data_IF_219436555157
#
_entry.id   IF_219436555157
#
_cell.length_a   1.000
_cell.length_b   1.000
_cell.length_c   1.000
_cell.angle_alpha   90.00
_cell.angle_beta   90.00
_cell.angle_gamma   90.00
#
_symmetry.space_group_name_H-M   'P 1'
#
loop_
_entity.id
_entity.type
_entity.pdbx_description
1 polymer ?
#
# COMPACT_ATOMS: atom_id res chain seq x y z
N UNK A 1 -28.39 12.38 21.16
CA UNK A 1 -28.26 12.10 19.76
C UNK A 1 -28.83 11.54 18.92
N UNK A 2 -29.20 12.53 17.42
CA UNK A 2 -29.90 12.23 16.35
C UNK A 2 -29.89 10.77 16.07
N UNK A 3 -30.91 10.53 14.98
CA UNK A 3 -30.60 9.18 14.65
C UNK A 3 -29.44 9.01 13.19
N UNK A 4 -29.20 9.93 13.31
CA UNK A 4 -28.21 10.38 11.69
C UNK A 4 -26.72 9.61 12.19
N UNK A 5 -26.27 9.31 13.54
CA UNK A 5 -25.11 8.69 13.92
C UNK A 5 -25.24 7.17 14.19
N UNK A 6 -26.42 6.30 13.70
CA UNK A 6 -26.44 4.93 14.00
C UNK A 6 -25.78 4.12 12.59
N UNK A 7 -24.91 2.56 13.08
CA UNK A 7 -24.66 2.09 11.48
C UNK A 7 -24.79 0.79 11.74
N UNK A 8 -25.89 0.17 10.81
CA UNK A 8 -26.00 -0.81 11.05
C UNK A 8 -25.05 -1.95 11.03
N UNK A 9 -24.40 -2.95 11.47
CA UNK A 9 -23.38 -3.69 11.32
C UNK A 9 -23.78 -5.29 11.31
N UNK A 10 -22.98 -5.91 10.23
CA UNK A 10 -23.51 -7.34 10.32
C UNK A 10 -21.91 -7.96 10.88
N UNK A 11 -23.03 -8.67 11.64
CA UNK A 11 -21.55 -9.98 12.72
C UNK A 11 -22.09 -11.16 11.85
N UNK A 12 -21.25 -11.92 12.26
CA UNK A 12 -21.01 -13.43 11.75
C UNK A 12 -19.86 -14.01 11.98
N UNK A 13 -19.59 -15.01 12.20
CA UNK A 13 -18.04 -15.82 12.86
C UNK A 13 -18.77 -15.55 14.59
N UNK A 14 -17.14 -15.70 14.73
CA UNK A 14 -17.40 -15.13 16.12
C UNK A 14 -17.97 -14.02 16.95
N UNK A 15 -18.43 -13.02 16.07
CA UNK A 15 -19.14 -11.52 16.30
C UNK A 15 -20.07 -11.70 16.86
N UNK A 16 -21.33 -13.15 16.38
CA UNK A 16 -22.43 -13.41 16.58
C UNK A 16 -22.74 -13.38 18.07
N UNK A 17 -21.45 -14.08 19.11
CA UNK A 17 -21.52 -14.36 20.67
C UNK A 17 -21.84 -13.19 21.35
N UNK A 18 -22.79 -13.39 22.13
CA UNK A 18 -22.73 -12.90 23.49
C UNK A 18 -21.91 -12.43 24.36
N UNK A 19 -21.05 -13.98 24.53
CA UNK A 19 -19.40 -13.41 25.20
C UNK A 19 -18.15 -12.53 24.28
N UNK A 20 -18.79 -12.23 23.11
CA UNK A 20 -17.66 -11.62 21.93
C UNK A 20 -18.18 -10.05 21.93
N UNK A 21 -19.08 -9.79 22.13
CA UNK A 21 -20.11 -8.61 22.49
C UNK A 21 -19.47 -7.78 23.69
N UNK A 22 -19.41 -8.72 24.64
CA UNK A 22 -19.04 -8.12 26.44
C UNK A 22 -17.56 -8.01 26.40
N UNK A 23 -16.82 -8.53 25.87
CA UNK A 23 -15.65 -8.64 25.80
C UNK A 23 -15.15 -7.11 25.19
N UNK A 24 -15.86 -7.07 24.11
CA UNK A 24 -15.78 -5.38 23.03
C UNK A 24 -16.25 -4.27 23.65
N UNK A 25 -17.08 -4.54 25.26
CA UNK A 25 -17.54 -3.14 25.83
C UNK A 25 -18.73 -2.63 24.70
N UNK A 26 -19.51 -3.48 23.72
CA UNK A 26 -20.53 -2.92 22.98
C UNK A 26 -21.89 -3.37 22.95
N UNK A 27 -22.36 -2.39 23.19
CA UNK A 27 -24.01 -2.12 23.45
C UNK A 27 -24.66 -1.95 22.52
N UNK A 28 -25.13 -2.85 21.20
CA UNK A 28 -26.34 -2.41 20.27
C UNK A 28 -27.13 -2.02 21.03
N UNK A 29 -27.99 -0.85 20.28
CA UNK A 29 -29.08 -0.67 20.74
C UNK A 29 -30.38 -1.36 19.93
N UNK A 30 -30.37 -2.05 18.56
CA UNK A 30 -31.15 -3.11 18.37
C UNK A 30 -30.24 -4.20 17.81
N UNK A 31 -30.98 -5.39 17.68
CA UNK A 31 -30.23 -7.22 17.09
C UNK A 31 -30.75 -7.58 16.37
N UNK A 32 -31.11 -7.74 15.36
CA UNK A 32 -31.89 -8.70 14.61
C UNK A 32 -31.09 -9.65 13.78
N UNK A 33 -31.58 -11.11 13.60
CA UNK A 33 -31.24 -12.41 13.12
C UNK A 33 -31.85 -11.93 11.24
N UNK A 34 -30.51 -11.72 10.48
CA UNK A 34 -30.63 -11.31 9.12
C UNK A 34 -29.85 -12.62 8.19
N UNK A 35 -29.73 -12.43 6.93
CA UNK A 35 -29.30 -13.60 6.05
C UNK A 35 -28.82 -12.47 5.17
N UNK A 36 -27.61 -12.76 4.66
CA UNK A 36 -27.40 -11.57 2.71
C UNK A 36 -27.13 -12.94 2.16
N UNK A 37 -28.07 -12.70 1.11
CA UNK A 37 -28.14 -13.60 0.07
C UNK A 37 -27.66 -13.89 -0.46
N UNK A 38 -26.70 -12.64 -1.19
CA UNK A 38 -25.55 -12.41 -2.15
C UNK A 38 -24.27 -13.26 -1.30
N UNK A 39 -23.69 -13.52 -0.87
CA UNK A 39 -22.71 -13.75 0.24
C UNK A 39 -22.61 -15.36 1.02
N UNK A 40 -21.82 -16.48 1.20
CA UNK A 40 -21.36 -17.03 1.80
C UNK A 40 -20.65 -17.12 2.88
N UNK A 41 -20.89 -18.01 3.80
CA UNK A 41 -19.27 -18.33 4.98
C UNK A 41 -18.14 -18.94 4.38
N UNK A 42 -17.28 -18.43 4.78
CA UNK A 42 -15.62 -19.15 4.23
C UNK A 42 -14.79 -19.07 5.26
N UNK A 43 -13.66 -19.99 5.70
CA UNK A 43 -12.24 -19.70 5.81
C UNK A 43 -11.25 -19.51 5.59
N UNK A 44 -11.24 -18.12 4.84
CA UNK A 44 -9.92 -17.83 4.65
C UNK A 44 -9.17 -16.70 5.14
N UNK A 45 -9.43 -16.54 6.36
CA UNK A 45 -9.02 -15.24 6.85
C UNK A 45 -7.26 -16.12 7.80
N UNK A 46 -6.08 -15.43 7.52
CA UNK A 46 -5.36 -16.43 8.50
C UNK A 46 -5.33 -16.21 9.81
N UNK A 47 -5.25 -17.20 10.83
CA UNK A 47 -5.27 -17.31 11.91
C UNK A 47 -3.84 -17.36 12.80
N UNK A 48 -3.75 -17.77 13.83
CA UNK A 48 -2.58 -18.28 14.39
C UNK A 48 -1.90 -19.59 14.21
N UNK A 49 -1.13 -20.22 13.12
CA UNK A 49 -0.07 -21.32 13.31
C UNK A 49 -0.20 -22.08 15.21
N UNK A 50 -1.17 -23.09 14.53
CA UNK A 50 -0.82 -24.57 16.19
C UNK A 50 -1.59 -23.89 16.70
N UNK A 51 -2.39 -22.67 16.73
CA UNK A 51 -3.47 -22.35 17.65
C UNK A 51 -5.17 -22.45 16.94
N UNK A 52 -5.54 -21.59 16.02
CA UNK A 52 -6.40 -21.32 15.71
C UNK A 52 -6.04 -20.71 14.00
N UNK A 53 -5.79 -21.93 13.14
CA UNK A 53 -4.52 -22.09 11.43
C UNK A 53 -5.91 -20.78 10.65
N UNK A 54 -7.35 -21.22 10.90
CA UNK A 54 -8.36 -20.04 9.98
C UNK A 54 -9.41 -19.62 10.62
N UNK A 55 -9.80 -18.48 10.64
CA UNK A 55 -10.89 -18.05 10.71
C UNK A 55 -12.62 -17.19 9.85
N UNK A 56 -13.30 -16.75 10.63
CA UNK A 56 -14.33 -16.81 9.58
C UNK A 56 -13.96 -15.91 8.75
N UNK A 57 -14.16 -15.81 7.45
CA UNK A 57 -14.82 -14.46 6.41
C UNK A 57 -15.85 -14.82 5.78
N UNK A 58 -16.59 -13.92 5.23
CA UNK A 58 -17.38 -14.05 3.71
C UNK A 58 -16.80 -13.71 2.29
N UNK A 59 -17.87 -14.16 1.38
CA UNK A 59 -17.33 -14.09 0.09
C UNK A 59 -18.67 -13.75 -1.00
N UNK A 60 -18.62 -12.97 -2.08
CA UNK A 60 -19.58 -13.45 -2.92
C UNK A 60 -19.95 -15.12 -3.04
N UNK A 61 -20.76 -15.39 -3.40
CA UNK A 61 -21.61 -16.57 -3.84
C UNK A 61 -21.39 -16.48 -5.66
N UNK A 62 -20.84 -17.96 -6.05
CA UNK A 62 -20.58 -18.23 -7.44
C UNK A 62 -21.39 -19.07 -7.63
N UNK A 63 -21.46 -19.59 -9.15
CA UNK A 63 -22.21 -20.40 -9.89
C UNK A 63 -21.55 -21.86 -9.38
N UNK A 64 -21.28 -22.08 -8.40
CA UNK A 64 -20.15 -23.50 -8.26
C UNK A 64 -20.30 -24.01 -6.76
N UNK A 65 -20.80 -22.47 -6.14
CA UNK A 65 -22.17 -23.05 -4.47
C UNK A 65 -22.86 -23.73 -4.84
N UNK A 66 -23.48 -24.87 -4.71
CA UNK A 66 -24.37 -25.53 -4.31
C UNK A 66 -25.26 -24.68 -3.36
N UNK A 67 -26.90 -24.57 -3.66
CA UNK A 67 -27.48 -23.85 -2.51
C UNK A 67 -28.19 -24.79 -1.44
N UNK A 68 -28.14 -25.78 -1.75
CA UNK A 68 -28.29 -26.70 -0.85
C UNK A 68 -27.13 -27.33 -0.05
N UNK A 69 -26.05 -27.20 -0.12
CA UNK A 69 -24.90 -27.58 0.36
C UNK A 69 -24.50 -26.28 0.86
N UNK A 70 -24.11 -24.71 0.37
CA UNK A 70 -23.62 -24.11 1.15
C UNK A 70 -24.86 -22.47 1.12
N UNK A 71 -25.38 -22.63 2.30
CA UNK A 71 -26.63 -21.56 2.20
C UNK A 71 -26.22 -20.31 1.88
N UNK A 72 -26.77 -19.39 2.05
CA UNK A 72 -26.16 -18.02 2.13
C UNK A 72 -26.03 -17.60 3.55
N UNK A 73 -24.80 -16.66 3.87
CA UNK A 73 -24.43 -16.33 5.41
C UNK A 73 -24.99 -15.13 6.24
N UNK A 74 -25.38 -16.35 7.31
CA UNK A 74 -26.71 -16.05 8.01
C UNK A 74 -25.74 -15.52 9.74
N UNK A 75 -26.20 -14.15 10.03
CA UNK A 75 -25.77 -13.58 11.47
C UNK A 75 -26.74 -12.56 11.97
N UNK A 76 -25.82 -11.75 12.72
CA UNK A 76 -26.43 -10.56 13.43
C UNK A 76 -26.73 -9.44 12.86
N UNK A 77 -27.82 -8.77 12.41
CA UNK A 77 -27.91 -6.97 12.10
C UNK A 77 -27.37 -6.75 13.50
N UNK A 78 -26.12 -5.74 14.35
CA UNK A 78 -26.29 -5.26 15.15
C UNK A 78 -26.13 -3.28 15.22
N UNK A 79 -27.23 -2.60 15.44
CA UNK A 79 -27.67 -1.39 15.51
C UNK A 79 -26.44 -0.79 16.45
N UNK A 80 -25.41 -0.01 16.06
CA UNK A 80 -23.84 0.45 17.04
C UNK A 80 -24.21 1.88 16.16
N UNK A 81 -23.69 2.74 17.48
CA UNK A 81 -23.23 4.22 17.38
C UNK A 81 -21.64 3.91 16.41
N UNK A 82 -21.90 5.69 15.85
CA UNK A 82 -20.50 5.25 15.16
C UNK A 82 -19.39 4.85 16.26
N UNK A 83 -19.22 5.29 17.04
CA UNK A 83 -18.32 5.19 18.17
C UNK A 83 -18.31 3.88 18.38
N UNK A 84 -19.17 2.44 18.96
CA UNK A 84 -18.92 1.62 18.65
C UNK A 84 -18.42 0.81 17.80
N UNK A 85 -19.05 0.92 16.50
CA UNK A 85 -18.97 0.59 15.06
C UNK A 85 -17.31 1.18 14.89
N UNK A 86 -16.54 2.21 15.58
CA UNK A 86 -15.34 2.12 15.30
C UNK A 86 -14.52 1.60 15.77
N UNK A 87 -14.60 1.29 17.48
CA UNK A 87 -14.17 0.73 18.13
C UNK A 87 -14.26 -1.22 18.12
N UNK A 88 -15.26 -1.81 17.20
CA UNK A 88 -15.65 -2.68 16.80
C UNK A 88 -14.33 -3.23 15.83
N UNK A 89 -14.27 -2.19 14.56
CA UNK A 89 -13.67 -2.28 14.07
C UNK A 89 -11.94 -2.30 13.52
N UNK A 90 -11.55 -1.41 14.67
CA UNK A 90 -10.56 -1.79 15.36
C UNK A 90 -9.40 -2.65 16.30
N UNK A 91 -10.90 -3.49 16.88
CA UNK A 91 -10.78 -4.49 17.24
C UNK A 91 -10.40 -5.59 16.34
N UNK A 92 -11.08 -5.85 15.25
CA UNK A 92 -11.00 -7.17 14.30
C UNK A 92 -10.20 -6.98 13.55
N UNK A 93 -9.04 -5.85 13.59
CA UNK A 93 -8.08 -5.66 12.60
C UNK A 93 -8.26 -5.25 10.94
N UNK A 94 -9.68 -4.14 11.20
CA UNK A 94 -9.89 -3.51 9.58
C UNK A 94 -8.90 -2.72 9.18
N UNK A 95 -8.17 -2.66 8.22
CA UNK A 95 -7.58 -2.10 7.58
C UNK A 95 -6.17 -2.59 7.38
N UNK A 96 -5.75 -3.93 7.78
CA UNK A 96 -4.72 -4.69 8.12
C UNK A 96 -5.02 -6.26 7.58
N UNK A 97 -5.92 -6.74 8.26
CA UNK A 97 -6.64 -7.81 7.92
C UNK A 97 -7.62 -8.12 6.65
N UNK A 98 -8.51 -6.96 7.14
CA UNK A 98 -10.15 -7.49 6.71
C UNK A 98 -9.86 -5.38 5.65
N UNK A 99 -11.41 -5.59 4.70
CA UNK A 99 -11.11 -4.42 4.48
C UNK A 99 -13.05 -4.45 4.83
N UNK A 100 -13.53 -2.91 4.92
CA UNK A 100 -14.80 -2.75 5.06
C UNK A 100 -15.67 -2.67 4.04
N UNK A 101 -17.07 -3.12 3.88
CA UNK A 101 -17.77 -3.37 2.95
C UNK A 101 -19.01 -3.07 3.40
N UNK A 102 -20.23 -2.57 2.44
CA UNK A 102 -21.61 -2.28 2.63
C UNK A 102 -22.12 -3.64 2.08
N UNK A 103 -23.61 -4.44 2.30
CA UNK A 103 -24.08 -5.11 1.96
C UNK A 103 -25.54 -4.88 2.26
N UNK A 104 -26.22 -5.67 1.65
CA UNK A 104 -27.82 -5.58 2.04
C UNK A 104 -28.27 -6.88 2.83
N UNK A 105 -28.62 -6.78 4.09
CA UNK A 105 -29.24 -7.48 4.71
C UNK A 105 -30.68 -7.82 4.71
N UNK A 106 -31.04 -8.87 4.97
CA UNK A 106 -32.74 -9.25 5.29
C UNK A 106 -33.01 -9.81 6.37
N UNK A 107 -34.09 -9.89 6.85
CA UNK A 107 -34.62 -10.36 8.22
C UNK A 107 -34.58 -11.52 7.92
N UNK A 108 -34.41 -12.09 9.18
CA UNK A 108 -34.53 -13.92 8.98
C UNK A 108 -35.98 -13.99 10.09
N UNK A 109 -37.22 -14.92 8.93
CA UNK A 109 -38.42 -15.27 9.35
C UNK A 109 -38.05 -16.10 10.70
N UNK A 110 -38.09 -15.48 11.95
CA UNK A 110 -38.38 -16.71 13.35
C UNK A 110 -39.60 -17.16 13.36
N UNK A 111 -40.08 -18.29 12.36
CA UNK A 111 -40.94 -19.38 12.99
C UNK A 111 -42.44 -19.16 13.03
N UNK A 112 -42.97 -20.30 12.19
CA UNK A 112 -44.51 -20.51 12.07
C UNK A 112 -45.15 -19.86 13.17
N UNK A 113 -46.10 -18.45 11.85
CA UNK A 113 -47.13 -18.25 12.29
C UNK A 113 -47.47 -17.38 10.77
N UNK A 114 -48.19 -17.89 10.42
CA UNK A 114 -48.42 -17.75 8.56
C UNK A 114 -49.84 -16.20 8.92
N UNK A 115 -48.66 -15.21 9.03
CA UNK A 115 -49.18 -14.02 8.70
C UNK A 115 -47.77 -13.29 8.12
N UNK A 116 -47.82 -13.01 6.61
CA UNK A 116 -47.13 -12.51 5.74
C UNK A 116 -46.10 -11.53 6.74
N UNK A 117 -44.54 -12.42 7.22
CA UNK A 117 -43.36 -11.28 7.26
C UNK A 117 -43.12 -10.56 6.42
N UNK A 118 -43.44 -9.24 6.46
CA UNK A 118 -42.23 -8.18 5.83
C UNK A 118 -41.48 -8.54 5.82
N UNK A 119 -40.43 -9.10 4.57
CA UNK A 119 -38.72 -9.11 4.72
C UNK A 119 -38.31 -7.56 4.51
N UNK A 120 -37.86 -6.72 5.50
CA UNK A 120 -37.24 -5.50 5.61
C UNK A 120 -35.64 -5.83 5.15
N UNK A 121 -35.37 -5.34 4.14
CA UNK A 121 -33.97 -5.13 3.66
C UNK A 121 -33.53 -4.09 4.53
N UNK A 122 -32.04 -4.47 5.03
CA UNK A 122 -31.14 -3.16 5.50
C UNK A 122 -29.96 -3.48 5.22
N UNK A 123 -29.30 -1.79 4.95
CA UNK A 123 -28.41 -1.18 4.62
C UNK A 123 -27.12 -1.70 5.74
N UNK A 124 -26.08 -2.78 5.74
CA UNK A 124 -25.06 -3.05 6.53
C UNK A 124 -23.81 -3.12 6.31
N UNK A 125 -23.08 -2.78 6.92
CA UNK A 125 -21.77 -2.65 7.06
C UNK A 125 -21.35 -3.85 7.68
N UNK A 126 -20.06 -4.33 7.02
CA UNK A 126 -19.33 -5.75 7.75
C UNK A 126 -17.90 -5.65 6.73
N UNK A 127 -16.73 -6.49 7.54
CA UNK A 127 -15.84 -6.76 7.23
C UNK A 127 -15.67 -8.13 6.79
N UNK A 128 -14.68 -8.09 5.36
CA UNK A 128 -14.46 -9.00 4.05
C UNK A 128 -12.55 -9.18 4.55
N UNK A 129 -11.99 -10.55 3.84
CA UNK A 129 -11.16 -10.88 4.19
C UNK A 129 -10.28 -9.40 3.01
N UNK A 130 -8.99 -9.08 3.58
CA UNK A 130 -8.53 -8.16 2.65
C UNK A 130 -7.33 -9.19 1.31
N UNK A 131 -6.69 -10.25 1.85
CA UNK A 131 -5.78 -10.90 1.57
C UNK A 131 -6.38 -12.30 1.56
N UNK A 132 -7.89 -12.80 1.18
CA UNK A 132 -8.33 -14.50 1.29
C UNK A 132 -7.23 -15.72 0.93
N UNK A 133 -6.95 -16.02 1.81
CA UNK A 133 -6.22 -17.49 1.54
C UNK A 133 -6.99 -18.49 0.55
N UNK A 134 -6.26 -19.24 -0.16
CA UNK A 134 -7.43 -20.15 -0.86
C UNK A 134 -5.92 -21.62 -1.52
N UNK A 135 -6.31 -22.95 -1.21
CA UNK A 135 -7.83 -23.31 -0.42
C UNK A 135 -7.96 -22.81 1.12
N UNK A 136 -9.09 -22.79 1.23
CA UNK A 136 -9.57 -22.43 2.56
C UNK A 136 -9.27 -23.10 3.89
N UNK A 137 -8.26 -22.74 4.76
CA UNK A 137 -8.00 -23.73 5.40
C UNK A 137 -9.06 -23.75 6.94
N UNK A 138 -9.05 -25.12 7.64
CA UNK A 138 -9.70 -25.62 8.24
C UNK A 138 -9.88 -25.07 9.86
N UNK A 139 -10.96 -24.37 10.35
CA UNK A 139 -11.15 -23.70 11.91
C UNK A 139 -10.88 -24.68 12.67
N UNK A 140 -10.60 -24.43 13.97
CA UNK A 140 -10.26 -25.25 15.15
C UNK A 140 -11.19 -25.36 15.35
N UNK A 141 -11.71 -26.75 16.56
CA UNK A 141 -12.51 -27.01 17.17
C UNK A 141 -13.01 -26.33 18.07
N UNK A 142 -12.24 -25.56 18.63
CA UNK A 142 -12.76 -24.48 19.46
C UNK A 142 -13.04 -23.21 19.16
N UNK A 143 -12.76 -22.69 17.78
CA UNK A 143 -13.52 -21.35 17.30
C UNK A 143 -14.58 -21.92 16.29
N UNK A 144 -14.68 -23.38 15.71
CA UNK A 144 -15.90 -23.65 15.52
C UNK A 144 -17.12 -23.99 16.30
N UNK A 145 -16.85 -24.09 17.30
CA UNK A 145 -17.38 -24.26 18.88
C UNK A 145 -18.35 -22.90 19.23
N UNK A 146 -17.55 -21.71 19.28
CA UNK A 146 -17.84 -20.05 19.08
C UNK A 146 -19.12 -20.13 18.75
N UNK A 147 -18.70 -20.49 17.29
CA UNK A 147 -19.64 -20.45 15.89
C UNK A 147 -20.87 -20.91 15.96
N UNK A 148 -20.90 -22.55 16.75
CA UNK A 148 -22.33 -23.08 16.75
C UNK A 148 -23.38 -22.23 17.93
N UNK A 149 -22.29 -21.96 19.19
CA UNK A 149 -22.93 -21.89 20.31
C UNK A 149 -23.21 -20.14 19.90
N UNK A 150 -22.65 -18.91 19.15
CA UNK A 150 -23.72 -17.71 18.49
C UNK A 150 -24.41 -17.92 18.22
N UNK A 151 -24.53 -18.63 17.07
CA UNK A 151 -25.62 -18.89 16.25
C UNK A 151 -27.23 -19.18 16.81
N UNK A 152 -26.74 -20.34 17.96
CA UNK A 152 -27.82 -20.83 19.19
C UNK A 152 -28.08 -19.96 19.80
N UNK A 153 -27.27 -19.14 20.78
CA UNK A 153 -27.46 -17.91 21.33
C UNK A 153 -28.49 -16.75 20.58
N UNK A 154 -28.43 -16.25 19.66
CA UNK A 154 -28.46 -14.96 18.37
C UNK A 154 -30.24 -16.10 18.08
N UNK A 155 -30.45 -17.34 17.73
CA UNK A 155 -31.62 -17.71 17.55
C UNK A 155 -31.65 -17.60 15.75
N UNK A 156 -30.56 -18.12 15.44
CA UNK A 156 -30.36 -18.42 13.91
C UNK A 156 -31.15 -19.85 13.31
N UNK A 157 -31.32 -19.61 12.06
CA UNK A 157 -32.27 -20.61 11.87
C UNK A 157 -31.76 -22.04 12.13
N UNK A 158 -32.92 -23.11 12.60
CA UNK A 158 -32.42 -24.49 13.24
C UNK A 158 -31.59 -24.80 11.91
N UNK A 159 -32.06 -25.19 10.35
CA UNK A 159 -30.91 -25.51 9.36
C UNK A 159 -29.65 -24.72 9.06
N UNK A 160 -29.19 -23.29 9.43
CA UNK A 160 -28.17 -23.04 9.49
C UNK A 160 -27.07 -23.79 10.91
N UNK A 161 -27.90 -23.79 11.90
CA UNK A 161 -27.09 -24.50 12.96
C UNK A 161 -26.87 -25.56 12.20
N UNK A 162 -27.45 -26.35 12.01
CA UNK A 162 -26.93 -27.97 11.53
C UNK A 162 -25.72 -27.72 10.33
N UNK A 163 -26.10 -27.10 9.46
CA UNK A 163 -24.87 -27.12 8.79
C UNK A 163 -23.38 -26.53 9.31
N UNK A 164 -23.69 -25.42 10.16
CA UNK A 164 -22.15 -25.13 10.77
C UNK A 164 -21.74 -26.11 11.63
N UNK A 165 -22.80 -26.88 11.97
CA UNK A 165 -22.54 -28.28 12.93
C UNK A 165 -21.77 -29.23 12.06
N UNK A 166 -22.05 -29.09 10.63
CA UNK A 166 -21.48 -30.11 9.57
C UNK A 166 -20.09 -29.81 9.18
N UNK A 167 -19.98 -28.40 9.01
CA UNK A 167 -18.19 -28.21 8.77
C UNK A 167 -16.88 -28.78 8.84
N UNK A 168 -16.12 -29.08 8.73
CA UNK A 168 -15.09 -29.40 9.06
C UNK A 168 -13.78 -28.69 9.81
N UNK A 169 -13.58 -28.89 10.82
CA UNK A 169 -12.67 -28.68 11.51
C UNK A 169 -11.30 -29.02 11.84
N UNK A 170 -10.32 -28.34 11.78
CA UNK A 170 -9.11 -28.49 12.03
C UNK A 170 -8.72 -29.89 13.56
N UNK A 171 -8.27 -30.52 13.79
CA UNK A 171 -8.11 -31.44 15.01
C UNK A 171 -6.55 -31.38 14.94
N UNK A 172 -6.12 -30.80 16.34
CA UNK A 172 -4.82 -30.87 16.81
C UNK A 172 -4.07 -32.25 16.85
N UNK A 173 -3.31 -32.63 15.76
CA UNK A 173 -2.33 -34.39 15.76
C UNK A 173 -1.29 -33.64 16.10
N UNK A 174 -0.51 -33.64 16.57
CA UNK A 174 1.04 -33.29 16.80
C UNK A 174 1.49 -34.08 18.09
N UNK A 175 2.71 -34.56 17.12
CA UNK A 175 3.82 -35.71 18.11
C UNK A 175 3.92 -34.96 19.19
N UNK A 176 5.23 -35.84 20.07
CA UNK A 176 5.71 -34.88 21.28
C UNK A 176 6.21 -33.65 20.39
N UNK A 177 7.32 -33.87 19.40
CA UNK A 177 8.38 -32.76 18.97
C UNK A 177 7.39 -31.98 18.47
N UNK A 178 6.28 -31.98 17.95
CA UNK A 178 5.83 -30.73 17.34
C UNK A 178 4.94 -30.36 18.22
N UNK A 179 4.47 -30.86 19.65
CA UNK A 179 4.14 -29.68 20.24
C UNK A 179 5.02 -29.25 21.33
N UNK A 180 6.46 -29.61 21.17
CA UNK A 180 7.41 -28.55 21.67
C UNK A 180 7.40 -27.56 20.93
N UNK A 181 7.56 -28.05 19.74
CA UNK A 181 8.10 -27.04 18.42
C UNK A 181 7.10 -25.76 18.37
N UNK A 182 5.63 -26.41 18.13
CA UNK A 182 5.12 -25.46 18.60
C UNK A 182 4.42 -24.26 19.86
N UNK A 183 4.83 -24.92 20.74
CA UNK A 183 5.23 -24.49 22.15
C UNK A 183 6.35 -23.28 22.13
N UNK A 184 7.64 -24.00 21.42
CA UNK A 184 8.41 -22.52 21.46
C UNK A 184 8.08 -21.54 20.24
N UNK A 185 7.25 -21.87 19.14
CA UNK A 185 6.88 -20.78 18.26
C UNK A 185 5.63 -20.39 18.52
N UNK A 186 5.10 -20.71 19.58
CA UNK A 186 3.94 -19.60 20.51
C UNK A 186 4.25 -19.07 21.42
N UNK A 187 5.58 -19.72 22.10
CA UNK A 187 6.24 -19.01 22.92
C UNK A 187 7.04 -17.77 23.05
N UNK A 188 7.37 -18.15 21.46
CA UNK A 188 8.42 -16.66 21.08
C UNK A 188 7.11 -15.92 20.22
N UNK A 189 6.32 -16.02 20.05
CA UNK A 189 5.53 -15.02 18.81
C UNK A 189 4.44 -14.41 19.60
N UNK A 190 4.17 -15.25 20.79
CA UNK A 190 2.83 -15.11 20.88
C UNK A 190 3.16 -13.59 22.34
N UNK A 191 4.26 -13.52 22.80
CA UNK A 191 4.44 -12.20 23.62
C UNK A 191 4.68 -11.01 22.68
N UNK A 192 5.33 -11.49 21.47
CA UNK A 192 5.20 -10.48 19.94
C UNK A 192 3.95 -9.82 19.38
N UNK A 193 2.79 -10.80 19.57
CA UNK A 193 1.56 -10.79 19.09
C UNK A 193 1.11 -10.03 19.84
N UNK A 194 1.11 -10.20 21.03
CA UNK A 194 0.13 -9.78 22.41
C UNK A 194 0.96 -9.01 23.56
N UNK A 195 2.38 -7.85 23.15
CA UNK A 195 2.85 -7.50 23.84
C UNK A 195 1.84 -6.55 24.25
N UNK A 196 2.32 -6.01 25.03
CA UNK A 196 1.50 -4.74 26.35
C UNK A 196 1.02 -3.14 25.08
N UNK A 197 -0.03 -3.58 24.67
CA UNK A 197 -0.58 -2.55 23.57
C UNK A 197 -0.67 -1.03 25.03
N UNK A 198 0.11 -0.43 23.96
CA UNK A 198 -0.41 0.90 24.88
C UNK A 198 -1.42 1.61 24.74
N UNK A 199 -2.04 1.84 26.50
CA UNK A 199 -3.85 1.92 26.76
C UNK A 199 -4.18 2.32 25.53
N UNK A 200 -5.11 2.09 24.19
CA UNK A 200 -5.52 2.27 23.24
C UNK A 200 -6.53 3.63 22.89
N UNK A 201 -6.13 4.62 22.87
CA UNK A 201 -6.49 5.65 22.99
C UNK A 201 -7.84 5.65 22.11
N UNK A 202 -8.96 6.10 22.11
CA UNK A 202 -9.80 6.64 21.26
C UNK A 202 -9.37 7.00 19.27
N UNK A 203 -10.17 6.94 18.54
CA UNK A 203 -9.68 6.38 17.48
C UNK A 203 -10.28 8.25 16.98
N UNK A 204 -9.78 9.19 17.59
CA UNK A 204 -8.91 10.48 17.01
C UNK A 204 -7.94 10.58 16.54
N UNK A 205 -7.07 9.30 17.23
CA UNK A 205 -5.10 9.04 17.02
C UNK A 205 -5.50 8.01 16.38
N UNK A 206 -5.33 7.71 15.04
CA UNK A 206 -4.25 7.10 14.04
C UNK A 206 -3.17 8.03 13.78
N UNK A 207 -2.23 7.24 14.05
CA UNK A 207 -1.02 7.92 13.82
C UNK A 207 -1.40 8.65 12.17
N UNK A 208 -1.53 9.71 12.15
CA UNK A 208 -1.28 10.71 10.54
C UNK A 208 0.10 10.16 10.43
N UNK A 209 0.20 10.78 9.40
CA UNK A 209 2.07 10.28 9.08
C UNK A 209 3.01 11.10 9.87
N UNK A 210 2.34 12.19 10.43
CA UNK A 210 3.33 13.00 11.79
C UNK A 210 3.25 12.66 12.87
N UNK A 211 2.58 10.99 13.60
CA UNK A 211 2.94 10.72 14.45
C UNK A 211 3.88 9.86 14.69
N UNK A 212 4.76 10.10 15.91
CA UNK A 212 6.10 9.10 16.13
C UNK A 212 6.10 8.08 15.88
N UNK A 213 4.84 7.13 15.93
CA UNK A 213 4.91 5.62 15.73
C UNK A 213 4.57 5.45 14.18
N UNK A 214 4.01 5.97 13.71
CA UNK A 214 3.85 5.75 12.05
C UNK A 214 5.21 6.27 11.05
N UNK A 215 5.76 7.61 11.87
CA UNK A 215 7.42 7.55 11.10
C UNK A 215 8.40 6.33 11.59
N UNK A 216 8.29 5.46 12.75
CA UNK A 216 9.34 4.75 12.84
C UNK A 216 8.56 3.29 11.90
N UNK A 217 7.45 2.92 12.08
CA UNK A 217 6.77 2.28 11.26
C UNK A 217 7.37 2.55 9.23
N UNK A 218 7.24 4.02 9.27
CA UNK A 218 7.73 4.15 7.92
C UNK A 218 9.17 3.43 7.77
N UNK A 219 10.16 4.54 8.63
CA UNK A 219 11.67 3.94 8.20
C UNK A 219 11.69 2.38 8.75
N UNK A 220 11.02 1.72 9.43
CA UNK A 220 11.56 0.45 9.25
C UNK A 220 11.02 -0.37 7.77
N UNK A 221 10.05 -0.36 7.37
CA UNK A 221 9.97 -0.32 6.04
C UNK A 221 10.52 0.03 4.94
N UNK A 222 11.36 1.35 5.09
CA UNK A 222 12.47 1.21 4.03
C UNK A 222 13.44 1.16 4.53
N UNK A 223 14.04 0.62 5.38
CA UNK A 223 15.03 -0.13 5.49
C UNK A 223 15.08 -1.76 5.47
N UNK A 224 13.45 -2.77 5.35
CA UNK A 224 13.35 -3.69 4.44
C UNK A 224 13.24 -3.71 3.24
N UNK A 225 12.70 -2.53 2.61
CA UNK A 225 12.91 -2.29 0.63
C UNK A 225 14.59 -2.05 0.43
N UNK A 226 15.50 -1.03 1.57
CA UNK A 226 16.88 -1.82 1.28
C UNK A 226 17.77 -2.86 1.08
N UNK A 227 17.33 -3.43 2.19
CA UNK A 227 17.94 -4.49 2.58
C UNK A 227 17.22 -5.65 1.40
N UNK A 228 16.26 -5.51 0.69
CA UNK A 228 15.60 -6.57 0.09
C UNK A 228 16.62 -6.18 -1.55
N UNK A 229 16.79 -4.95 -1.66
CA UNK A 229 17.58 -4.80 -2.87
C UNK A 229 19.07 -5.06 -3.03
N UNK A 230 19.62 -5.42 -1.54
CA UNK A 230 20.64 -5.81 -1.50
C UNK A 230 20.38 -7.01 -1.64
N UNK A 231 19.31 -7.44 -1.13
CA UNK A 231 19.36 -9.28 -0.63
C UNK A 231 19.13 -9.80 -2.88
N UNK A 232 18.39 -8.93 -3.45
CA UNK A 232 18.21 -9.12 -4.48
C UNK A 232 19.75 -9.00 -5.55
N UNK A 233 20.11 -8.35 -5.22
CA UNK A 233 21.53 -7.66 -6.21
C UNK A 233 22.80 -8.88 -5.53
N UNK A 234 22.60 -9.37 -4.57
CA UNK A 234 23.57 -10.83 -3.85
C UNK A 234 23.06 -12.02 -4.05
N UNK A 235 22.18 -12.35 -4.38
CA UNK A 235 21.14 -13.79 -4.86
C UNK A 235 21.51 -13.76 -6.27
N UNK A 236 21.39 -12.77 -7.19
CA UNK A 236 21.76 -12.69 -8.79
C UNK A 236 22.81 -12.44 -9.07
N UNK A 237 23.93 -11.94 -8.30
CA UNK A 237 25.27 -11.31 -8.30
C UNK A 237 25.95 -11.57 -10.32
N UNK A 238 25.35 -12.46 -10.65
CA UNK A 238 25.71 -12.39 -12.24
C UNK A 238 25.22 -11.62 -13.43
N UNK A 239 24.09 -11.13 -12.80
CA UNK A 239 22.97 -10.20 -13.16
C UNK A 239 22.84 -9.03 -13.08
N UNK A 240 23.09 -8.61 -11.10
CA UNK A 240 23.02 -7.05 -11.01
C UNK A 240 24.60 -7.34 -9.96
N UNK A 241 24.97 -5.74 -10.17
CA UNK A 241 26.24 -5.37 -9.61
C UNK A 241 25.49 -4.05 -8.70
N UNK A 242 26.24 -4.11 -7.35
CA UNK A 242 25.92 -2.80 -6.65
C UNK A 242 26.93 -1.49 -7.03
N UNK A 243 25.91 -0.15 -6.99
CA UNK A 243 26.57 1.00 -7.58
C UNK A 243 26.79 1.82 -5.79
N UNK A 244 28.34 1.98 -5.83
CA UNK A 244 28.46 3.04 -4.38
C UNK A 244 28.77 4.52 -4.90
N UNK A 245 29.54 4.38 -6.50
CA UNK A 245 29.91 5.37 -6.83
C UNK A 245 29.86 5.58 -7.82
N UNK A 246 29.52 6.88 -8.91
CA UNK A 246 29.86 6.55 -10.08
C UNK A 246 30.88 6.10 -11.20
N UNK A 247 31.83 5.56 -10.16
CA UNK A 247 32.75 4.80 -11.10
C UNK A 247 32.31 3.11 -11.42
N UNK A 248 31.25 3.05 -10.46
CA UNK A 248 31.12 1.46 -10.04
C UNK A 248 30.17 1.42 -11.43
N UNK A 249 29.49 2.24 -12.10
CA UNK A 249 28.29 2.09 -12.98
C UNK A 249 28.86 1.86 -14.60
N UNK A 250 30.30 2.56 -14.79
CA UNK A 250 30.70 2.19 -16.80
C UNK A 250 31.23 0.64 -15.94
N UNK A 251 31.99 0.31 -14.92
CA UNK A 251 33.00 -0.83 -14.56
C UNK A 251 31.92 -2.03 -14.82
N UNK A 252 30.63 -2.16 -14.15
CA UNK A 252 29.08 -2.98 -13.36
C UNK A 252 29.22 -3.56 -15.18
N UNK A 253 28.68 -1.93 -15.94
CA UNK A 253 28.16 -2.46 -17.06
C UNK A 253 29.14 -2.72 -18.34
N UNK A 254 30.24 -2.72 -18.37
CA UNK A 254 30.96 -3.33 -19.14
C UNK A 254 31.23 -4.55 -18.80
N UNK A 255 30.50 -5.44 -17.53
CA UNK A 255 31.04 -6.47 -17.00
C UNK A 255 30.14 -7.62 -17.67
N UNK A 256 28.76 -6.69 -18.17
CA UNK A 256 27.60 -7.43 -18.48
C UNK A 256 26.43 -7.59 -17.60
N UNK A 257 26.76 -6.81 -16.66
CA UNK A 257 25.63 -6.57 -15.48
C UNK A 257 25.07 -5.47 -15.18
N UNK A 258 23.71 -5.62 -15.20
CA UNK A 258 22.87 -4.49 -14.59
C UNK A 258 23.63 -3.30 -13.25
N UNK A 259 23.85 -2.49 -13.56
CA UNK A 259 24.54 -1.51 -12.55
C UNK A 259 23.38 -1.36 -11.54
N UNK A 260 22.99 -1.66 -10.91
CA UNK A 260 21.89 -1.05 -9.68
C UNK A 260 22.19 -0.14 -8.07
N UNK A 261 21.18 0.99 -8.71
CA UNK A 261 21.38 2.21 -7.14
C UNK A 261 19.75 1.89 -6.72
N UNK A 262 20.27 2.81 -5.79
CA UNK A 262 19.44 3.16 -4.33
C UNK A 262 18.62 4.41 -4.26
N UNK A 263 17.43 4.33 -4.08
CA UNK A 263 16.56 5.60 -4.15
C UNK A 263 15.68 5.86 -3.18
N UNK A 264 15.18 6.23 -2.28
CA UNK A 264 14.60 6.46 -1.33
C UNK A 264 13.48 7.87 -1.70
N UNK A 265 12.04 7.39 -1.89
CA UNK A 265 11.21 8.13 -2.32
C UNK A 265 10.33 9.22 -1.61
N UNK A 266 10.71 10.11 -0.91
CA UNK A 266 10.39 11.00 -0.30
C UNK A 266 10.77 11.06 1.42
N UNK A 267 11.42 12.33 2.03
CA UNK A 267 12.09 12.41 3.40
C UNK A 267 11.18 11.99 4.53
N UNK A 268 9.25 12.08 4.08
CA UNK A 268 8.75 11.39 5.36
C UNK A 268 9.21 9.82 6.17
N UNK A 269 10.25 9.00 5.21
CA UNK A 269 10.59 8.21 5.41
C UNK A 269 12.13 8.23 6.33
N UNK A 270 12.37 9.16 6.70
CA UNK A 270 13.69 9.42 7.50
C UNK A 270 13.44 9.70 9.30
N UNK A 271 12.22 9.16 9.34
CA UNK A 271 11.18 9.64 10.44
C UNK A 271 12.26 11.07 11.11
N UNK A 272 11.53 12.14 10.49
CA UNK A 272 12.39 13.47 10.76
C UNK A 272 13.95 13.59 11.20
N UNK A 273 14.91 12.91 10.71
CA UNK A 273 16.12 12.77 11.47
C UNK A 273 16.99 12.43 10.46
N UNK A 274 18.14 13.92 10.44
CA UNK A 274 19.30 13.67 9.43
C UNK A 274 20.17 12.87 9.59
N UNK A 275 20.47 12.29 10.77
CA UNK A 275 20.88 11.13 11.64
C UNK A 275 20.58 10.16 10.25
N UNK A 276 19.34 9.60 9.94
CA UNK A 276 18.79 8.62 8.95
C UNK A 276 19.39 8.76 7.03
N UNK A 277 19.14 9.79 6.93
CA UNK A 277 19.99 10.30 5.75
C UNK A 277 21.26 9.91 5.92
N UNK A 278 21.70 10.24 6.74
CA UNK A 278 23.64 9.49 6.48
C UNK A 278 23.47 8.00 6.30
N UNK A 279 22.73 7.73 7.38
CA UNK A 279 22.75 5.94 7.62
C UNK A 279 22.21 5.42 5.90
N UNK A 280 21.52 6.09 5.80
CA UNK A 280 20.65 5.56 4.31
C UNK A 280 21.94 5.26 3.18
N UNK A 281 22.73 6.72 3.31
CA UNK A 281 23.99 7.02 2.63
C UNK A 281 24.80 5.93 2.69
N UNK A 282 25.07 5.27 3.93
CA UNK A 282 26.09 4.28 4.33
C UNK A 282 25.44 2.72 3.71
N UNK A 283 24.25 3.08 4.18
CA UNK A 283 23.45 1.68 3.44
C UNK A 283 23.62 1.71 1.68
N UNK A 284 23.97 2.16 1.04
CA UNK A 284 23.57 2.35 -0.25
C UNK A 284 23.17 3.45 -1.70
N UNK A 285 22.08 4.08 -0.60
CA UNK A 285 21.03 5.16 -0.87
C UNK A 285 22.08 6.43 -1.49
N UNK A 286 21.75 6.90 -2.71
CA UNK A 286 22.50 7.69 -3.33
C UNK A 286 21.63 9.29 -3.77
N UNK A 287 20.18 9.15 -3.98
CA UNK A 287 19.26 9.83 -4.24
C UNK A 287 17.93 9.64 -3.34
N UNK A 288 17.50 11.03 -2.33
CA UNK A 288 16.27 11.21 -2.18
C UNK A 288 15.06 12.38 -2.37
N UNK A 289 14.22 11.31 -2.99
CA UNK A 289 13.08 12.89 -3.38
C UNK A 289 12.30 13.29 -2.49
N UNK A 290 12.33 14.72 -2.17
CA UNK A 290 12.16 15.36 -1.27
C UNK A 290 10.84 15.15 -0.97
N UNK A 291 9.59 15.04 -2.03
CA UNK A 291 8.33 14.90 -1.58
C UNK A 291 7.69 13.41 -2.13
N UNK A 292 6.86 12.96 -2.10
CA UNK A 292 5.97 11.84 -2.99
C UNK A 292 4.39 12.79 -2.77
N UNK A 293 3.32 11.71 -2.45
CA UNK A 293 1.84 12.21 -3.02
C UNK A 293 1.35 13.54 -1.66
N UNK A 294 2.23 13.42 -0.83
CA UNK A 294 1.94 14.87 0.32
C UNK A 294 2.98 15.44 0.68
N UNK A 295 2.49 16.74 1.87
CA UNK A 295 3.60 17.54 2.30
C UNK A 295 4.29 16.68 3.03
N UNK A 296 5.26 16.99 3.41
CA UNK A 296 6.11 16.55 4.60
C UNK A 296 7.08 17.90 5.30
N UNK A 297 7.12 17.87 6.25
CA UNK A 297 8.24 18.62 7.08
C UNK A 297 9.20 19.31 6.92
N UNK A 298 9.50 19.12 5.33
CA UNK A 298 10.75 19.41 4.46
C UNK A 298 10.22 19.96 3.15
N UNK A 299 9.32 19.53 2.44
CA UNK A 299 8.75 20.28 1.40
C UNK A 299 7.28 20.21 1.38
N UNK A 300 6.95 20.98 0.34
CA UNK A 300 5.22 20.86 -0.29
C UNK A 300 5.61 19.57 -2.08
N UNK A 301 4.55 18.95 -1.48
CA UNK A 301 3.84 18.05 -3.04
C UNK A 301 2.97 19.35 -3.64
N UNK A 302 3.53 18.88 -5.02
CA UNK A 302 2.10 18.71 -5.69
C UNK A 302 1.17 18.49 -5.57
N UNK A 303 0.70 17.31 -5.58
CA UNK A 303 -0.38 16.32 -5.08
C UNK A 303 -1.00 16.85 -2.95
N UNK A 304 0.35 17.96 -2.43
CA UNK A 304 -0.46 18.52 -1.29
C UNK A 304 -1.07 19.52 -1.17
N UNK A 305 -0.81 19.97 0.26
CA UNK A 305 -1.95 21.20 0.56
C UNK A 305 -0.84 22.25 0.76
N UNK A 306 0.44 22.10 0.03
CA UNK A 306 1.21 23.36 0.17
C UNK A 306 1.49 24.44 1.62
N UNK A 307 1.87 23.65 2.67
CA UNK A 307 2.12 24.46 3.93
C UNK A 307 3.06 25.01 4.41
N UNK A 308 4.50 24.79 3.48
CA UNK A 308 5.73 25.47 4.06
C UNK A 308 5.25 26.80 2.75
N UNK A 309 4.80 27.12 1.85
CA UNK A 309 5.42 27.72 0.85
C UNK A 309 6.11 27.17 -0.41
N UNK A 310 6.27 26.12 -0.29
CA UNK A 310 7.56 25.63 -0.79
C UNK A 310 8.15 24.23 0.02
N UNK A 311 9.71 25.16 0.09
CA UNK A 311 10.68 24.66 1.26
C UNK A 311 10.42 25.21 2.82
N UNK A 312 10.63 24.51 3.86
CA UNK A 312 10.60 24.88 4.76
C UNK A 312 12.06 25.12 5.18
N UNK A 313 12.22 25.43 6.27
CA UNK A 313 13.52 26.20 7.12
C UNK A 313 14.25 24.54 7.43
N UNK A 314 13.67 23.78 7.82
CA UNK A 314 14.04 22.10 8.23
C UNK A 314 14.48 21.30 6.70
N UNK A 315 13.46 22.00 5.58
CA UNK A 315 14.08 21.77 4.17
C UNK A 315 15.50 22.47 3.69
N UNK A 316 15.81 23.56 4.02
CA UNK A 316 16.74 24.26 3.87
C UNK A 316 18.44 23.04 4.46
N UNK A 317 17.93 23.00 5.90
CA UNK A 317 18.98 22.00 6.39
C UNK A 317 19.39 20.96 5.86
N UNK A 318 17.83 20.21 5.57
CA UNK A 318 18.26 18.79 5.09
C UNK A 318 18.71 18.45 3.67
N UNK A 319 18.81 19.79 2.85
CA UNK A 319 19.34 19.64 1.32
C UNK A 319 20.80 19.93 1.82
N UNK A 320 21.28 21.23 2.58
CA UNK A 320 22.65 21.10 3.33
C UNK A 320 23.60 19.66 3.82
N UNK A 321 22.54 18.85 4.49
CA UNK A 321 23.32 17.68 4.74
C UNK A 321 23.17 16.53 3.81
N UNK A 322 22.20 16.65 2.39
CA UNK A 322 22.40 16.18 1.43
C UNK A 322 23.48 16.26 0.45
N UNK A 323 23.36 17.62 0.35
CA UNK A 323 24.82 18.18 -0.58
C UNK A 323 25.97 17.66 0.18
N UNK A 324 25.99 18.32 1.63
CA UNK A 324 27.30 17.74 2.42
C UNK A 324 27.86 16.20 2.42
N UNK A 325 27.05 15.27 2.12
CA UNK A 325 27.41 14.10 2.12
C UNK A 325 27.56 13.60 1.03
N UNK A 326 26.64 14.12 0.16
CA UNK A 326 26.73 14.11 -1.44
C UNK A 326 26.08 12.60 -2.15
N UNK A 327 24.84 12.76 -1.08
CA UNK A 327 23.13 12.73 -1.64
C UNK A 327 22.26 13.76 -2.52
N UNK A 328 22.11 12.69 -3.61
CA UNK A 328 21.54 13.53 -4.68
C UNK A 328 19.91 14.11 -4.34
N UNK A 329 19.55 15.47 -4.35
CA UNK A 329 18.45 15.53 -4.52
C UNK A 329 17.38 15.87 -5.44
N UNK A 330 16.53 14.95 -5.23
CA UNK A 330 15.65 14.82 -6.16
C UNK A 330 14.14 15.16 -6.17
N UNK A 331 13.73 16.10 -7.11
CA UNK A 331 12.78 17.22 -7.06
C UNK A 331 11.14 16.37 -7.75
N UNK A 332 11.10 15.18 -7.78
CA UNK A 332 10.01 14.88 -8.63
C UNK A 332 8.92 14.86 -7.17
N UNK A 333 7.51 14.86 -7.70
CA UNK A 333 6.75 14.97 -6.99
C UNK A 333 6.26 16.47 -6.20
N UNK A 334 7.45 17.34 -6.09
CA UNK A 334 7.64 19.07 -5.75
C UNK A 334 6.22 19.88 -6.14
N UNK A 335 6.42 20.69 -5.53
CA UNK A 335 5.34 22.09 -6.21
C UNK A 335 6.27 22.77 -6.94
N UNK A 336 6.43 23.73 -8.21
CA UNK A 336 7.25 24.89 -8.52
C UNK A 336 7.74 25.64 -7.80
N UNK A 337 7.10 25.88 -6.39
CA UNK A 337 7.60 26.71 -5.35
C UNK A 337 9.03 26.18 -4.51
N UNK A 338 8.46 24.68 -4.61
CA UNK A 338 9.94 23.78 -4.00
C UNK A 338 10.91 23.54 -4.91
N UNK A 339 10.68 23.01 -5.91
CA UNK A 339 11.50 23.38 -7.12
C UNK A 339 12.47 24.35 -7.77
N UNK A 340 11.42 25.98 -7.17
CA UNK A 340 12.91 26.80 -7.41
C UNK A 340 13.85 27.03 -6.29
N UNK A 341 13.23 26.89 -5.23
CA UNK A 341 13.81 27.65 -3.60
C UNK A 341 14.83 26.94 -3.82
N UNK A 342 14.91 25.00 -3.43
CA UNK A 342 15.54 24.30 -3.91
C UNK A 342 16.65 24.28 -4.87
N UNK A 343 16.64 24.58 -6.07
CA UNK A 343 17.43 24.90 -7.13
C UNK A 343 18.25 26.43 -6.87
N UNK A 344 17.90 27.20 -5.63
CA UNK A 344 18.52 28.65 -5.80
C UNK A 344 19.48 28.68 -4.46
N UNK A 345 19.16 27.19 -3.52
CA UNK A 345 19.87 27.30 -2.55
C UNK A 345 20.79 25.67 -2.47
N UNK A 346 20.22 24.69 -3.80
CA UNK A 346 21.19 23.85 -3.52
C UNK A 346 23.10 23.85 -4.14
N UNK A 347 24.02 23.50 -3.60
CA UNK A 347 25.16 23.30 -4.30
C UNK A 347 25.93 22.39 -4.81
N UNK A 348 24.90 21.54 -5.19
CA UNK A 348 24.92 20.49 -5.89
C UNK A 348 23.84 20.77 -6.88
N UNK A 349 24.26 19.89 -8.40
CA UNK A 349 23.09 19.00 -9.28
C UNK A 349 22.11 18.82 -8.49
N UNK A 350 21.16 18.89 -9.38
CA UNK A 350 19.67 18.32 -8.37
C UNK A 350 19.32 17.31 -9.71
N UNK A 351 18.46 16.38 -9.29
CA UNK A 351 17.73 15.61 -10.12
C UNK A 351 16.26 15.59 -10.64
N UNK A 352 15.55 15.60 -11.35
CA UNK A 352 14.25 15.15 -11.38
C UNK A 352 13.89 13.80 -11.72
N UNK A 353 13.85 12.60 -11.07
CA UNK A 353 14.37 11.39 -11.59
C UNK A 353 13.31 10.59 -12.41
N UNK A 354 11.88 11.14 -12.39
CA UNK A 354 10.79 10.92 -13.28
C UNK A 354 9.82 11.88 -13.15
N UNK A 355 9.82 12.54 -14.14
CA UNK A 355 9.56 14.02 -14.23
C UNK A 355 9.16 14.39 -16.16
N UNK A 356 7.87 15.05 -16.32
CA UNK A 356 8.05 15.80 -17.90
C UNK A 356 7.23 16.89 -17.82
N UNK A 357 7.70 17.93 -19.07
CA UNK A 357 7.59 19.12 -19.07
C UNK A 357 6.78 19.38 -20.51
N UNK A 358 6.17 20.71 -20.52
CA UNK A 358 5.83 21.85 -19.34
C UNK A 358 5.17 21.71 -18.38
N UNK A 359 4.49 19.82 -18.23
CA UNK A 359 3.41 19.58 -17.46
C UNK A 359 3.66 19.77 -15.90
N UNK A 360 4.75 19.00 -15.31
CA UNK A 360 5.20 19.41 -14.12
C UNK A 360 6.08 19.71 -13.58
N UNK A 361 7.42 20.17 -14.78
CA UNK A 361 8.39 21.06 -14.89
C UNK A 361 8.18 22.27 -15.35
N UNK A 362 7.66 23.59 -15.43
CA UNK A 362 8.27 24.62 -15.88
C UNK A 362 9.01 24.52 -17.23
N UNK A 363 8.83 25.66 -17.76
CA UNK A 363 10.05 26.50 -18.36
C UNK A 363 10.93 27.58 -17.99
N UNK A 364 10.63 28.06 -16.88
CA UNK A 364 11.34 28.38 -15.25
C UNK A 364 12.10 27.75 -14.72
N UNK A 365 11.71 26.64 -14.63
CA UNK A 365 12.06 25.82 -14.08
C UNK A 365 13.44 24.70 -14.25
N UNK A 366 12.68 24.38 -15.77
CA UNK A 366 13.82 24.27 -16.65
C UNK A 366 14.99 25.07 -16.64
N UNK A 367 15.02 26.40 -17.13
CA UNK A 367 15.91 27.14 -17.54
C UNK A 367 16.85 27.57 -15.88
N UNK A 368 16.56 27.19 -14.52
CA UNK A 368 16.96 27.02 -13.41
C UNK A 368 17.65 25.85 -13.51
N UNK A 369 17.74 24.68 -14.22
CA UNK A 369 17.87 23.38 -13.61
C UNK A 369 19.26 23.29 -14.74
N UNK A 370 19.18 24.06 -15.63
CA UNK A 370 20.35 24.34 -16.96
C UNK A 370 21.54 24.93 -16.00
N UNK A 371 20.93 26.08 -15.39
CA UNK A 371 21.97 26.62 -14.30
C UNK A 371 22.59 26.30 -13.36
N UNK A 372 22.03 25.34 -12.52
CA UNK A 372 22.17 24.75 -11.46
C UNK A 372 22.84 23.34 -11.83
N UNK A 373 23.04 23.17 -13.52
CA UNK A 373 23.88 21.77 -14.14
C UNK A 373 22.43 20.63 -13.69
N UNK A 374 21.42 20.41 -13.40
CA UNK A 374 21.05 19.40 -13.29
C UNK A 374 20.46 18.87 -14.20
N UNK A 375 20.02 17.69 -13.78
CA UNK A 375 19.65 16.47 -15.26
C UNK A 375 17.75 16.34 -14.71
N UNK A 376 16.90 16.44 -15.49
CA UNK A 376 15.96 16.40 -15.62
C UNK A 376 15.49 14.72 -16.25
N UNK A 377 15.25 13.54 -15.92
CA UNK A 377 14.57 12.39 -16.47
C UNK A 377 13.24 12.00 -17.13
N UNK A 378 13.03 12.09 -17.80
CA UNK A 378 11.47 12.41 -18.62
C UNK A 378 10.84 10.55 -18.59
N UNK A 379 9.96 11.11 -18.00
CA UNK A 379 8.92 9.93 -17.43
C UNK A 379 8.05 9.48 -18.00
N UNK A 380 7.06 8.31 -18.99
CA UNK A 380 6.87 7.18 -19.51
C UNK A 380 5.13 7.29 -18.61
N UNK A 381 4.68 8.31 -17.38
CA UNK A 381 3.26 7.74 -16.68
C UNK A 381 2.71 8.75 -17.57
N UNK A 382 1.64 8.01 -18.27
CA UNK A 382 0.78 8.82 -18.92
C UNK A 382 -0.04 9.81 -19.33
N UNK A 383 -0.40 10.20 -17.53
CA UNK A 383 -0.86 11.37 -17.03
C UNK A 383 0.00 12.42 -17.61
N UNK A 384 1.32 12.10 -17.06
CA UNK A 384 2.47 13.33 -17.44
C UNK A 384 2.80 13.64 -18.95
N UNK A 385 2.22 12.39 -19.66
CA UNK A 385 3.01 12.89 -21.45
C UNK A 385 2.13 12.58 -22.50
N UNK A 386 0.30 12.41 -22.19
CA UNK A 386 -0.21 12.79 -22.93
C UNK A 386 -1.55 13.46 -22.43
N UNK A 387 -2.20 14.66 -22.89
CA UNK A 387 -3.52 15.59 -22.58
C UNK A 387 -4.74 14.44 -22.45
N UNK A 388 -4.71 13.54 -23.21
CA UNK A 388 -6.09 12.51 -23.37
C UNK A 388 -5.64 11.23 -22.19
N UNK A 389 -4.47 11.10 -21.44
CA UNK A 389 -4.17 10.45 -20.37
C UNK A 389 -4.16 9.26 -20.66
N UNK A 390 -4.55 8.00 -20.11
CA UNK A 390 -3.89 6.83 -20.30
C UNK A 390 -3.92 6.13 -22.10
N UNK A 391 -4.98 6.55 -22.59
CA UNK A 391 -5.63 6.01 -23.87
C UNK A 391 -5.27 6.21 -24.90
N UNK A 392 -4.09 7.79 -24.55
CA UNK A 392 -3.51 8.73 -25.94
C UNK A 392 -2.65 8.68 -25.61
N UNK A 393 -1.56 8.08 -24.81
CA UNK A 393 -0.53 7.88 -24.40
C UNK A 393 0.48 7.18 -25.33
N UNK A 394 1.36 7.52 -26.18
CA UNK A 394 2.14 7.09 -27.17
C UNK A 394 3.55 7.20 -27.03
N UNK A 395 4.37 6.58 -27.51
CA UNK A 395 6.41 6.64 -27.07
C UNK A 395 6.17 7.79 -27.74
N UNK A 396 5.67 8.41 -29.34
CA UNK A 396 6.11 9.65 -29.95
C UNK A 396 5.84 11.02 -28.63
N UNK A 397 5.34 10.72 -28.07
CA UNK A 397 4.61 12.45 -26.96
C UNK A 397 6.25 12.03 -25.92
N UNK A 398 6.69 10.53 -25.53
CA UNK A 398 7.34 10.87 -24.78
C UNK A 398 8.80 11.61 -25.44
N UNK A 399 8.90 10.81 -26.72
CA UNK A 399 9.85 11.42 -27.91
C UNK A 399 9.48 12.88 -27.55
N UNK A 400 8.91 13.76 -28.10
CA UNK A 400 8.35 15.08 -28.10
C UNK A 400 8.59 15.77 -26.80
N UNK A 401 8.81 15.07 -25.69
CA UNK A 401 8.91 15.82 -24.30
C UNK A 401 10.16 15.80 -24.28
N UNK A 402 11.49 14.59 -24.54
CA UNK A 402 13.25 14.47 -24.81
C UNK A 402 13.47 15.85 -25.78
N UNK A 403 12.47 15.54 -26.68
CA UNK A 403 12.93 16.79 -27.83
C UNK A 403 12.59 17.97 -27.35
N UNK A 404 12.09 18.44 -26.34
CA UNK A 404 11.56 19.67 -25.82
C UNK A 404 12.22 19.79 -24.89
N UNK A 405 12.65 19.43 -23.84
CA UNK A 405 13.22 19.71 -22.97
C UNK A 405 15.25 20.17 -23.37
N UNK A 406 15.50 18.63 -24.57
CA UNK A 406 17.02 19.03 -24.82
C UNK A 406 17.01 20.10 -25.68
N UNK A 407 15.53 20.55 -26.81
CA UNK A 407 16.23 21.86 -27.48
C UNK A 407 16.37 22.94 -26.46
N UNK A 408 15.90 22.95 -25.68
CA UNK A 408 15.38 24.17 -24.19
C UNK A 408 16.29 24.31 -24.02
N UNK A 409 17.35 23.44 -22.70
CA UNK A 409 18.01 23.68 -21.83
C UNK A 409 19.13 22.85 -22.05
N UNK A 410 19.67 22.07 -23.25
CA UNK A 410 20.61 21.28 -23.91
C UNK A 410 20.39 19.59 -23.53
N UNK A 411 21.02 18.56 -24.56
CA UNK A 411 20.34 17.19 -24.45
C UNK A 411 21.42 16.70 -23.00
N UNK A 412 22.34 17.63 -22.84
CA UNK A 412 23.20 17.09 -21.69
C UNK A 412 22.48 16.98 -20.07
N UNK A 413 21.36 17.77 -20.10
CA UNK A 413 20.34 17.94 -19.15
C UNK A 413 19.01 17.34 -18.85
N UNK A 414 19.25 16.20 -20.21
CA UNK A 414 17.84 15.29 -20.23
C UNK A 414 18.48 13.74 -19.59
N UNK A 415 17.90 12.99 -19.22
CA UNK A 415 17.92 11.68 -19.21
C UNK A 415 16.21 10.72 -19.29
N UNK A 416 16.45 9.87 -18.83
CA UNK A 416 15.00 8.56 -18.71
C UNK A 416 14.83 8.25 -17.56
N UNK A 417 13.66 8.15 -16.87
CA UNK A 417 12.95 8.39 -15.49
C UNK A 417 11.35 7.74 -15.69
N UNK A 418 11.94 6.19 -16.55
CA UNK A 418 10.56 5.63 -16.45
C UNK A 418 8.93 5.39 -15.88
N UNK A 419 9.95 5.06 -14.87
CA UNK A 419 8.52 5.10 -13.57
C UNK A 419 8.15 3.58 -13.94
N UNK A 420 8.40 2.49 -14.27
CA UNK A 420 8.07 1.16 -14.86
C UNK A 420 7.97 0.52 -13.25
N UNK A 421 7.01 -0.04 -12.81
CA UNK A 421 6.25 -1.15 -11.85
C UNK A 421 5.86 0.21 -10.55
N UNK A 422 5.47 1.60 -11.21
CA UNK A 422 5.06 2.91 -10.42
C UNK A 422 3.79 2.81 -11.21
N UNK A 423 4.08 2.75 -12.43
CA UNK A 423 2.65 2.85 -13.40
C UNK A 423 2.08 1.42 -13.67
N UNK A 424 0.60 1.46 -13.60
CA UNK A 424 -0.06 0.69 -14.18
C UNK A 424 -0.43 0.27 -15.25
N UNK A 425 0.07 1.27 -16.47
CA UNK A 425 0.36 1.00 -18.21
C UNK A 425 1.62 1.98 -18.41
N UNK A 426 2.11 1.68 -19.24
CA UNK A 426 2.79 2.56 -20.08
C UNK A 426 2.28 2.86 -21.27
N UNK A 427 2.99 4.08 -21.82
CA UNK A 427 2.33 4.73 -23.37
C UNK A 427 2.71 3.32 -24.29
N UNK A 428 1.72 3.53 -25.32
CA UNK A 428 1.83 2.39 -26.46
C UNK A 428 3.49 2.23 -27.00
N UNK A 429 3.66 1.27 -27.07
CA UNK A 429 4.82 0.91 -27.75
C UNK A 429 6.13 1.15 -26.60
N UNK A 430 5.74 1.48 -25.57
CA UNK A 430 6.49 1.32 -24.25
C UNK A 430 6.15 1.35 -23.49
N UNK A 431 5.66 0.05 -23.02
CA UNK A 431 4.87 -0.52 -21.86
C UNK A 431 5.10 -1.32 -20.86
N UNK A 432 6.48 -1.73 -21.40
CA UNK A 432 7.98 -2.32 -20.86
C UNK A 432 9.12 -1.99 -21.17
N UNK A 433 9.92 -2.79 -20.25
CA UNK A 433 11.76 -3.11 -20.11
C UNK A 433 12.48 -3.48 -21.20
N UNK A 434 11.14 -4.32 -22.00
CA UNK A 434 11.60 -4.87 -23.57
C UNK A 434 11.29 -3.77 -24.63
N UNK A 435 10.74 -2.31 -24.11
CA UNK A 435 10.58 -1.72 -25.51
C UNK A 435 11.60 -0.43 -25.26
N UNK A 436 12.72 -0.38 -24.83
CA UNK A 436 13.70 0.83 -24.88
C UNK A 436 14.49 0.89 -25.95
N UNK A 437 14.59 -0.56 -27.21
CA UNK A 437 14.81 -0.46 -28.79
C UNK A 437 14.03 0.56 -29.30
N UNK A 438 12.79 0.48 -28.87
CA UNK A 438 11.90 1.30 -29.94
C UNK A 438 12.13 2.84 -29.35
N UNK A 439 12.41 3.44 -28.45
CA UNK A 439 12.66 4.61 -27.73
C UNK A 439 14.00 4.97 -28.45
N UNK A 440 14.90 4.47 -28.88
CA UNK A 440 15.95 4.68 -29.48
C UNK A 440 15.95 4.45 -31.14
N UNK A 441 15.49 4.24 -31.81
CA UNK A 441 15.16 3.54 -32.66
C UNK A 441 14.45 5.38 -33.37
N UNK A 442 12.98 5.51 -32.63
CA UNK A 442 12.49 7.13 -32.50
C UNK A 442 13.34 8.34 -32.35
N UNK A 443 14.23 8.04 -31.45
CA UNK A 443 14.82 9.14 -31.40
C UNK A 443 15.90 9.44 -32.25
N UNK A 444 16.82 8.17 -32.94
CA UNK A 444 17.69 8.36 -33.97
C UNK A 444 16.64 8.76 -35.54
N UNK A 445 15.21 8.40 -35.83
CA UNK A 445 14.31 8.95 -36.65
C UNK A 445 13.82 10.39 -36.41
N UNK A 446 14.06 11.00 -35.02
CA UNK A 446 14.38 12.41 -34.98
C UNK A 446 15.83 13.62 -35.37
N UNK A 447 16.58 12.55 -36.15
CA UNK A 447 17.96 13.02 -36.53
C UNK A 447 18.75 13.42 -35.11
N UNK A 448 18.72 12.56 -34.02
CA UNK A 448 19.44 12.54 -32.95
C UNK A 448 20.64 11.91 -32.98
N UNK A 449 22.10 12.42 -33.12
CA UNK A 449 22.81 11.68 -32.94
C UNK A 449 23.42 10.68 -32.09
N UNK A 450 23.99 9.46 -32.32
CA UNK A 450 24.27 8.73 -31.69
C UNK A 450 25.03 9.08 -30.36
N UNK A 451 25.89 9.90 -29.85
CA UNK A 451 26.34 10.41 -29.05
C UNK A 451 25.17 11.32 -27.84
N UNK A 452 24.42 12.07 -28.83
CA UNK A 452 23.34 12.37 -27.73
C UNK A 452 22.40 11.11 -27.66
N UNK A 453 22.18 10.25 -28.19
CA UNK A 453 21.09 9.48 -27.76
C UNK A 453 21.78 8.39 -26.17
N UNK A 454 23.29 7.66 -26.84
CA UNK A 454 24.09 7.34 -25.67
C UNK A 454 23.61 8.17 -24.42
N UNK A 455 23.74 9.63 -24.56
CA UNK A 455 23.99 10.46 -23.23
C UNK A 455 22.45 10.35 -22.22
N UNK A 456 21.59 10.59 -22.85
CA UNK A 456 20.26 10.81 -22.83
C UNK A 456 20.00 9.18 -22.19
N UNK A 457 20.20 8.04 -22.88
CA UNK A 457 19.86 6.81 -22.21
C UNK A 457 20.75 6.55 -20.80
N UNK A 458 21.72 7.31 -20.40
CA UNK A 458 22.40 7.21 -18.88
C UNK A 458 23.95 7.54 -19.11
N UNK A 459 24.60 8.41 -20.01
CA UNK A 459 25.75 8.90 -20.22
C UNK A 459 25.62 10.42 -19.35
N UNK A 460 24.40 11.01 -19.39
CA UNK A 460 24.45 12.49 -18.61
C UNK A 460 24.43 11.97 -17.25
#
# INVERSE_FOLDING_TARGET
MQDSDMVWYFAFGSNIASTTLKRRQLSPRDSRPVVVPSHVLCFDVFGVPYMEPAMAGIRERTPVDDAKATPPVHGMAYLLSQQDYHRLIVSEGAGVAYVETELIARTCSTGFTARAATCEEIPVRTLMARFPFQPEALPSVRYMGLLIQGARESGLPSSYQVYLSGLPAYHKRLSKYEEFGASLLIGFWMPILNGPCPAKKSPIDRPKPNDALGKLECLMKTLQQIDTIHLLIETFSDYFGAVNSSKDIETIFRSGRIASLIGVEGLHQIADSSSIVRLFHKLGVRYITLCHDDDNRYADSSNGKSKNGGLSSHGLDIIREMNRIGMIVDLSHTTTDTQKQVLGVSQAPVIFSHSSCPRNVTDEVLDLLKTNNGLIMICFLPNLVSANGVQGAVIDQVIDHIMYAGQRIGFEHVGIGSDFDGMLQGPKDLDDVSRYPNLIRKLLERELSEDIVTKVLGGN
#
